data_IF_486040873563
#
_entry.id   IF_486040873563
#
_cell.length_a   1.000
_cell.length_b   1.000
_cell.length_c   1.000
_cell.angle_alpha   90.00
_cell.angle_beta   90.00
_cell.angle_gamma   90.00
#
_symmetry.space_group_name_H-M   'P 1'
#
loop_
_entity.id
_entity.type
_entity.pdbx_description
1 polymer ?
#
# COMPACT_ATOMS: atom_id res chain seq x y z
N UNK A 1 12.79 33.87 -4.82
CA UNK A 1 12.25 33.25 -6.23
C UNK A 1 12.11 33.74 -7.16
N UNK A 2 12.45 33.05 -8.40
CA UNK A 2 12.75 33.60 -9.93
C UNK A 2 13.43 35.07 -9.45
N UNK A 3 13.79 35.74 -8.81
CA UNK A 3 14.16 36.72 -8.78
C UNK A 3 13.01 38.11 -8.60
N UNK A 4 12.09 37.87 -8.38
CA UNK A 4 10.85 38.77 -7.76
C UNK A 4 10.42 39.12 -6.68
N UNK A 5 10.76 38.14 -5.42
CA UNK A 5 10.29 38.35 -4.56
C UNK A 5 11.39 38.16 -3.52
N UNK A 6 11.29 38.87 -2.35
CA UNK A 6 12.18 38.34 -1.19
C UNK A 6 11.76 38.06 -0.11
N UNK A 7 12.20 36.74 0.50
CA UNK A 7 11.64 36.07 1.53
C UNK A 7 12.07 36.24 2.80
N UNK A 8 11.67 36.35 4.19
CA UNK A 8 12.62 36.50 5.38
C UNK A 8 12.48 34.88 6.02
N UNK A 9 13.90 34.36 5.93
CA UNK A 9 13.82 33.10 6.77
C UNK A 9 13.24 33.20 8.38
N UNK A 10 11.94 32.71 8.52
CA UNK A 10 11.37 32.96 9.85
C UNK A 10 11.80 31.65 10.66
N UNK A 11 12.18 30.52 10.31
CA UNK A 11 12.47 29.50 11.18
C UNK A 11 12.95 28.06 10.07
N UNK A 12 13.95 27.00 10.57
CA UNK A 12 14.22 26.18 10.48
C UNK A 12 13.34 25.03 10.71
N UNK A 13 12.61 23.76 10.35
CA UNK A 13 12.00 22.47 10.83
C UNK A 13 13.27 21.48 10.71
N UNK A 14 12.76 20.80 11.42
CA UNK A 14 13.49 19.29 10.98
C UNK A 14 13.05 18.67 10.05
N UNK A 15 13.48 17.64 9.35
CA UNK A 15 13.07 17.07 8.09
C UNK A 15 11.91 16.29 8.63
N UNK A 16 10.58 16.10 7.63
CA UNK A 16 9.44 15.70 8.12
C UNK A 16 8.98 14.07 8.14
N UNK A 17 8.68 13.43 8.63
CA UNK A 17 8.86 12.08 8.38
C UNK A 17 8.28 11.21 7.43
N UNK A 18 8.92 10.51 6.91
CA UNK A 18 8.85 9.72 5.57
C UNK A 18 7.44 9.05 5.37
N UNK A 19 6.71 9.09 6.25
CA UNK A 19 5.12 8.79 6.48
C UNK A 19 4.48 10.08 5.97
N UNK A 20 4.98 11.66 5.68
CA UNK A 20 4.09 12.71 5.64
C UNK A 20 3.95 12.68 4.23
N UNK A 21 2.73 13.49 3.96
CA UNK A 21 2.59 13.77 2.10
C UNK A 21 3.52 14.93 1.93
N UNK A 22 3.92 15.72 3.08
CA UNK A 22 4.99 16.62 2.93
C UNK A 22 6.38 16.55 2.93
N UNK A 23 6.45 15.07 2.96
CA UNK A 23 7.42 14.88 3.06
C UNK A 23 8.77 15.12 2.04
N UNK A 24 8.20 15.52 0.94
CA UNK A 24 9.14 15.62 -0.68
C UNK A 24 9.12 17.47 -0.36
N UNK A 25 9.06 18.38 0.08
CA UNK A 25 8.95 19.51 0.05
C UNK A 25 9.78 20.01 1.16
N UNK A 26 10.72 21.02 0.86
CA UNK A 26 11.94 21.39 1.37
C UNK A 26 11.81 22.49 2.07
N UNK A 27 10.91 23.34 1.41
CA UNK A 27 10.43 24.87 1.73
C UNK A 27 8.79 24.93 1.73
N UNK A 28 9.00 25.79 2.64
CA UNK A 28 7.51 26.41 2.78
C UNK A 28 7.48 27.69 3.09
N UNK A 29 6.29 28.01 2.13
CA UNK A 29 6.31 29.84 2.44
C UNK A 29 4.83 30.11 3.01
N UNK A 30 4.75 31.48 3.35
CA UNK A 30 3.68 32.25 3.86
C UNK A 30 2.61 32.51 2.53
N UNK A 31 1.20 31.96 2.49
CA UNK A 31 0.58 32.19 1.95
C UNK A 31 -0.17 33.31 1.92
N UNK A 32 0.01 34.42 2.75
CA UNK A 32 -0.04 35.79 3.29
C UNK A 32 0.71 36.92 2.26
N UNK A 33 -0.09 37.54 1.80
CA UNK A 33 0.41 38.31 0.86
C UNK A 33 0.70 37.84 -1.11
N UNK A 34 0.20 36.63 -0.80
CA UNK A 34 0.34 35.82 -2.43
C UNK A 34 -1.36 36.50 -2.81
N UNK A 35 -0.93 37.24 -4.05
CA UNK A 35 -1.94 37.66 -4.80
C UNK A 35 -3.12 36.62 -5.29
N UNK A 36 -2.91 35.50 -5.75
CA UNK A 36 -3.90 34.47 -6.11
C UNK A 36 -4.64 33.60 -5.13
N UNK A 37 -3.66 34.15 -3.87
CA UNK A 37 -4.35 33.49 -2.68
C UNK A 37 -5.80 34.30 -2.31
N UNK A 38 -5.32 35.83 -2.73
CA UNK A 38 -6.59 37.11 -2.02
C UNK A 38 -7.58 36.66 -3.27
N UNK A 39 -7.90 35.92 -4.35
CA UNK A 39 -8.87 36.11 -5.34
C UNK A 39 -9.98 34.98 -5.29
N UNK A 40 -11.10 36.15 -5.42
CA UNK A 40 -12.06 35.09 -5.30
C UNK A 40 -12.38 34.60 -6.52
N UNK A 41 -11.86 33.38 -6.95
CA UNK A 41 -11.83 33.04 -8.43
C UNK A 41 -12.13 31.38 -8.24
N UNK A 42 -13.26 30.92 -8.64
CA UNK A 42 -14.09 29.37 -8.31
C UNK A 42 -13.86 28.74 -9.36
N UNK A 43 -13.58 29.47 -10.21
CA UNK A 43 -12.81 28.33 -11.68
C UNK A 43 -11.77 27.92 -11.30
N UNK A 44 -10.63 28.25 -10.91
CA UNK A 44 -9.12 28.28 -9.93
C UNK A 44 -9.13 26.93 -9.15
N UNK A 45 -8.49 26.02 -9.39
CA UNK A 45 -8.26 24.62 -8.70
C UNK A 45 -7.02 24.47 -8.28
N UNK A 46 -6.20 25.51 -7.79
CA UNK A 46 -4.36 25.39 -7.32
C UNK A 46 -4.38 25.10 -5.89
N UNK A 47 -5.06 25.30 -5.25
CA UNK A 47 -4.74 24.83 -3.95
C UNK A 47 -5.32 23.62 -3.10
N UNK A 48 -4.58 22.81 -2.74
CA UNK A 48 -4.87 21.80 -1.91
C UNK A 48 -5.70 22.27 -0.66
N UNK A 49 -7.00 21.99 -0.20
CA UNK A 49 -7.50 22.30 0.83
C UNK A 49 -8.05 21.11 2.09
N UNK A 50 -7.15 21.26 3.27
CA UNK A 50 -7.89 20.49 4.27
C UNK A 50 -8.78 21.42 5.17
N UNK A 51 -9.67 20.34 5.78
CA UNK A 51 -10.93 21.00 6.61
C UNK A 51 -10.72 19.64 7.51
N UNK A 52 -11.04 20.55 8.56
CA UNK A 52 -11.28 19.80 10.18
C UNK A 52 -12.51 19.65 10.61
N UNK A 53 -13.20 18.96 10.83
CA UNK A 53 -14.68 18.80 11.09
C UNK A 53 -14.64 19.23 12.41
N UNK A 54 -16.11 19.58 12.91
CA UNK A 54 -16.26 19.69 14.64
C UNK A 54 -16.19 18.36 14.84
N UNK A 55 -15.73 17.97 16.56
CA UNK A 55 -16.17 17.10 17.40
C UNK A 55 -17.74 16.64 17.19
N UNK A 56 -18.21 15.12 16.72
CA UNK A 56 -19.76 14.48 16.45
C UNK A 56 -20.01 15.08 14.95
N UNK A 57 -19.24 16.03 14.01
CA UNK A 57 -19.66 16.49 12.55
C UNK A 57 -19.45 15.14 11.76
N UNK A 58 -20.83 14.98 11.15
CA UNK A 58 -20.83 14.24 9.90
C UNK A 58 -20.72 14.17 8.60
N UNK A 59 -19.56 13.28 8.24
CA UNK A 59 -18.62 13.68 6.85
C UNK A 59 -20.33 13.87 6.06
N UNK A 60 -21.48 13.21 5.74
CA UNK A 60 -22.68 13.60 4.64
C UNK A 60 -23.17 14.84 5.18
N UNK A 61 -23.25 15.22 6.08
CA UNK A 61 -24.08 16.65 6.23
C UNK A 61 -23.12 17.96 5.69
N UNK A 62 -21.75 17.16 5.32
CA UNK A 62 -20.94 18.33 4.59
C UNK A 62 -20.73 18.05 2.87
N UNK A 63 -21.46 17.11 2.65
CA UNK A 63 -21.40 16.56 1.27
C UNK A 63 -22.62 17.98 0.75
N UNK A 64 -23.47 17.62 1.63
CA UNK A 64 -24.45 18.51 0.54
C UNK A 64 -24.28 20.05 0.19
N UNK A 65 -23.86 20.79 0.97
CA UNK A 65 -23.22 22.12 0.86
C UNK A 65 -22.16 22.21 -0.27
N UNK A 66 -21.36 21.11 -0.46
CA UNK A 66 -20.23 20.86 -1.19
C UNK A 66 -20.74 20.92 -2.32
N UNK A 67 -21.75 19.71 -2.95
CA UNK A 67 -23.02 19.30 -4.18
C UNK A 67 -23.59 20.69 -4.20
N UNK A 68 -23.75 21.88 -3.87
CA UNK A 68 -24.36 23.21 -3.63
C UNK A 68 -23.48 24.67 -4.79
N UNK A 69 -22.18 23.97 -4.30
CA UNK A 69 -21.21 24.77 -4.29
C UNK A 69 -21.00 25.52 -6.18
N UNK A 70 -21.58 24.43 -6.99
CA UNK A 70 -21.59 24.96 -8.51
C UNK A 70 -22.34 25.64 -8.91
N UNK A 71 -23.69 25.71 -8.48
CA UNK A 71 -24.87 26.37 -8.79
C UNK A 71 -24.81 27.82 -8.49
N UNK A 72 -24.17 27.80 -6.82
CA UNK A 72 -24.68 28.49 -5.95
C UNK A 72 -23.02 30.08 -6.15
N UNK A 73 -21.93 29.60 -6.76
CA UNK A 73 -20.59 29.92 -6.50
C UNK A 73 -19.80 30.23 -8.23
N UNK A 74 -20.01 28.72 -8.45
CA UNK A 74 -19.15 28.67 -9.70
C UNK A 74 -19.79 28.70 -11.14
N UNK A 75 -21.32 28.80 -11.01
CA UNK A 75 -22.23 29.26 -12.18
C UNK A 75 -22.15 30.98 -12.19
N UNK A 76 -22.40 30.95 -11.23
CA UNK A 76 -22.69 33.21 -11.17
C UNK A 76 -21.02 33.51 -11.52
N UNK A 77 -20.10 32.74 -10.70
CA UNK A 77 -18.80 33.42 -11.18
C UNK A 77 -18.19 33.41 -13.13
N UNK A 78 -18.87 32.07 -13.36
CA UNK A 78 -18.37 31.94 -14.98
C UNK A 78 -19.12 32.69 -15.23
N UNK A 79 -20.20 32.95 -15.42
CA UNK A 79 -21.52 33.69 -16.05
C UNK A 79 -20.75 35.57 -16.29
N UNK A 80 -19.83 35.49 -15.62
CA UNK A 80 -18.72 37.07 -16.41
C UNK A 80 -18.06 36.90 -16.98
N UNK A 81 -17.67 35.62 -17.34
CA UNK A 81 -17.22 35.44 -19.14
C UNK A 81 -17.62 34.75 -20.20
N UNK A 82 -18.76 33.87 -19.64
CA UNK A 82 -19.35 33.49 -20.74
C UNK A 82 -21.27 33.39 -19.71
N UNK A 83 -21.75 34.71 -20.76
CA UNK A 83 -22.87 35.36 -20.03
C UNK A 83 -24.19 34.48 -20.82
N UNK A 84 -24.75 34.08 -19.64
CA UNK A 84 -26.33 33.07 -20.10
C UNK A 84 -26.11 32.00 -19.96
N UNK A 85 -24.72 31.44 -19.38
CA UNK A 85 -24.50 30.43 -18.77
C UNK A 85 -25.55 29.64 -18.26
N UNK A 86 -26.14 28.44 -17.62
CA UNK A 86 -26.66 27.63 -16.95
C UNK A 86 -26.41 26.78 -16.03
N UNK A 87 -26.49 25.90 -14.95
CA UNK A 87 -26.40 25.01 -14.21
C UNK A 87 -26.76 23.87 -15.27
N UNK A 88 -27.76 24.12 -15.66
CA UNK A 88 -28.57 22.83 -16.58
C UNK A 88 -27.46 22.58 -17.89
N UNK A 89 -27.34 24.15 -18.52
CA UNK A 89 -26.97 23.90 -19.72
C UNK A 89 -25.04 23.75 -19.77
N UNK A 90 -24.32 23.97 -18.69
CA UNK A 90 -23.10 23.56 -18.66
C UNK A 90 -23.16 21.49 -18.09
N UNK A 91 -24.37 21.27 -17.33
CA UNK A 91 -24.25 19.78 -17.71
C UNK A 91 -24.95 18.83 -18.63
N UNK A 92 -25.56 19.91 -19.24
CA UNK A 92 -26.00 18.80 -20.60
C UNK A 92 -24.92 19.26 -21.91
N UNK A 93 -24.13 20.26 -21.59
CA UNK A 93 -22.99 20.16 -22.54
C UNK A 93 -21.70 19.21 -22.06
N UNK A 94 -22.23 18.32 -21.50
CA UNK A 94 -21.11 17.15 -21.11
C UNK A 94 -20.28 17.58 -20.03
N UNK A 95 -20.35 18.64 -19.10
CA UNK A 95 -18.94 19.09 -18.05
C UNK A 95 -19.72 18.85 -17.36
N UNK A 96 -18.49 18.27 -15.92
CA UNK A 96 -19.26 18.01 -14.59
C UNK A 96 -18.16 18.59 -13.92
N UNK A 97 -18.28 19.03 -12.80
CA UNK A 97 -17.58 19.63 -11.78
C UNK A 97 -18.45 19.19 -10.27
N UNK A 98 -17.62 18.48 -9.89
CA UNK A 98 -18.84 17.80 -8.22
C UNK A 98 -17.19 17.90 -7.11
N UNK A 99 -17.50 18.64 -6.03
CA UNK A 99 -16.78 18.73 -4.80
C UNK A 99 -17.05 17.27 -3.98
N UNK A 100 -16.36 16.80 -3.58
CA UNK A 100 -15.86 15.87 -2.91
C UNK A 100 -14.61 15.60 -1.89
N UNK A 101 -14.93 15.03 -0.62
CA UNK A 101 -13.81 14.77 0.16
C UNK A 101 -13.53 13.49 0.60
N UNK A 102 -12.13 13.50 0.66
CA UNK A 102 -11.51 12.48 0.61
C UNK A 102 -11.10 12.42 2.12
N UNK A 103 -10.98 11.09 3.06
CA UNK A 103 -10.44 11.14 4.45
C UNK A 103 -9.26 11.07 4.40
N UNK A 104 -8.11 11.69 4.93
CA UNK A 104 -7.10 11.92 5.15
C UNK A 104 -6.57 10.43 5.11
N UNK A 105 -6.71 9.75 6.12
CA UNK A 105 -6.48 8.39 5.80
C UNK A 105 -6.58 7.52 4.52
N UNK A 106 -7.08 7.89 3.45
CA UNK A 106 -7.37 7.46 2.21
C UNK A 106 -6.63 8.08 1.06
N UNK A 107 -6.07 9.28 1.00
CA UNK A 107 -5.64 9.42 -0.04
C UNK A 107 -4.55 9.07 -0.64
N UNK A 108 -3.74 8.55 0.20
CA UNK A 108 -2.38 7.41 -0.20
C UNK A 108 -2.96 6.49 -0.96
N UNK A 109 -3.90 5.72 -0.25
CA UNK A 109 -4.00 4.51 -1.57
C UNK A 109 -5.29 4.58 -2.20
N UNK A 110 -6.41 5.19 -2.36
CA UNK A 110 -7.73 5.69 -2.96
C UNK A 110 -8.02 6.77 -3.70
N UNK A 111 -6.54 7.56 -3.32
CA UNK A 111 -6.56 8.80 -4.55
C UNK A 111 -6.35 8.73 -5.72
N UNK A 112 -7.19 9.08 -6.49
CA UNK A 112 -7.05 9.58 -7.58
C UNK A 112 -6.76 10.63 -8.70
N UNK A 113 -6.89 11.62 -7.73
CA UNK A 113 -6.89 13.22 -7.78
C UNK A 113 -5.55 13.13 -8.71
N UNK A 114 -5.27 14.16 -9.59
CA UNK A 114 -4.42 14.88 -10.39
C UNK A 114 -3.59 15.97 -9.53
N UNK A 115 -2.50 16.36 -9.48
CA UNK A 115 -1.94 16.99 -8.40
C UNK A 115 -1.75 16.68 -7.30
N UNK A 116 -1.79 15.91 -6.86
CA UNK A 116 -1.79 15.80 -5.41
C UNK A 116 -0.05 16.24 -4.62
N UNK A 117 0.20 16.06 -3.50
CA UNK A 117 1.44 16.75 -2.75
C UNK A 117 1.86 15.76 -2.70
N UNK A 118 1.63 14.51 -2.89
CA UNK A 118 2.73 13.39 -3.08
C UNK A 118 2.42 12.00 -3.53
N UNK A 119 3.22 11.60 -3.98
CA UNK A 119 2.88 9.95 -5.44
C UNK A 119 2.31 9.13 -3.94
N UNK A 120 1.14 8.97 -4.68
CA UNK A 120 0.31 7.97 -4.17
C UNK A 120 -0.32 6.39 -4.54
N UNK A 121 0.30 5.67 -3.46
CA UNK A 121 -0.01 4.16 -3.99
C UNK A 121 -1.14 3.52 -4.60
N UNK A 122 -1.74 2.32 -5.11
CA UNK A 122 -2.61 2.02 -5.40
C UNK A 122 -2.97 0.70 -4.47
N UNK A 123 -4.11 0.77 -4.28
CA UNK A 123 -5.09 -0.49 -3.55
C UNK A 123 -5.23 -1.74 -4.83
N UNK A 124 -5.05 -1.10 -6.24
CA UNK A 124 -5.17 -2.34 -6.98
C UNK A 124 -3.94 -2.90 -7.08
N UNK A 125 -2.69 -2.04 -7.06
CA UNK A 125 -1.13 -2.56 -6.90
C UNK A 125 -1.13 -3.51 -5.82
N UNK A 126 -1.41 -3.41 -4.97
CA UNK A 126 -1.21 -3.66 -3.90
C UNK A 126 -1.86 -5.39 -3.76
N UNK A 127 -3.13 -5.44 -4.52
CA UNK A 127 -4.02 -6.89 -4.55
C UNK A 127 -3.28 -7.63 -5.39
N UNK A 128 -2.73 -6.81 -6.79
CA UNK A 128 -2.05 -7.81 -7.65
C UNK A 128 -0.90 -8.34 -7.17
N UNK A 129 -0.19 -7.53 -6.55
CA UNK A 129 1.41 -7.77 -5.85
C UNK A 129 0.85 -9.03 -4.88
N UNK A 130 0.34 -9.11 -4.21
CA UNK A 130 -0.24 -9.69 -3.20
C UNK A 130 -0.80 -10.81 -3.59
N UNK A 131 -1.67 -10.71 -4.81
CA UNK A 131 -1.72 -12.59 -5.84
C UNK A 131 -0.88 -13.04 -6.36
N UNK A 132 0.18 -12.13 -7.10
CA UNK A 132 1.41 -12.61 -7.35
C UNK A 132 2.16 -13.48 -6.64
N UNK A 133 2.27 -12.82 -5.17
CA UNK A 133 3.10 -13.53 -3.63
C UNK A 133 2.63 -14.83 -3.94
N UNK A 134 0.79 -14.55 -3.48
CA UNK A 134 0.42 -15.84 -3.20
C UNK A 134 0.70 -17.06 -4.43
N UNK A 135 0.39 -16.79 -5.28
CA UNK A 135 0.61 -17.67 -6.43
C UNK A 135 1.82 -18.28 -7.08
N UNK A 136 2.97 -17.52 -6.37
CA UNK A 136 4.63 -17.95 -6.00
C UNK A 136 4.48 -18.57 -5.47
N UNK A 137 4.01 -18.67 -3.65
CA UNK A 137 3.68 -19.32 -2.77
C UNK A 137 3.40 -20.58 -3.02
N UNK A 138 1.82 -21.06 -3.90
CA UNK A 138 1.46 -21.56 -3.78
C UNK A 138 2.19 -22.70 -4.99
N UNK A 139 2.40 -22.09 -6.14
CA UNK A 139 3.57 -23.18 -6.97
C UNK A 139 4.64 -23.59 -6.52
N UNK A 140 5.77 -22.83 -5.24
CA UNK A 140 6.55 -23.30 -4.73
C UNK A 140 6.39 -24.32 -3.69
N UNK A 141 5.00 -24.75 -3.36
CA UNK A 141 5.03 -24.86 -2.76
C UNK A 141 4.16 -26.69 -3.00
N UNK A 142 3.84 -26.43 -4.39
CA UNK A 142 3.41 -27.99 -5.55
C UNK A 142 5.06 -28.31 -5.80
N UNK A 143 5.71 -27.50 -6.33
CA UNK A 143 6.89 -28.07 -6.42
C UNK A 143 7.50 -28.80 -5.40
N UNK A 144 7.24 -28.20 -3.87
CA UNK A 144 8.04 -29.28 -3.13
C UNK A 144 7.20 -30.32 -2.59
N UNK A 145 6.00 -30.52 -2.45
CA UNK A 145 4.99 -31.65 -2.47
C UNK A 145 5.52 -32.81 -4.02
N UNK A 146 5.94 -31.83 -4.74
CA UNK A 146 6.01 -33.39 -5.85
C UNK A 146 7.45 -33.88 -5.73
N UNK A 147 8.48 -33.15 -5.45
CA UNK A 147 9.96 -33.38 -4.77
C UNK A 147 9.42 -34.43 -3.52
N UNK A 148 9.34 -33.69 -2.36
CA UNK A 148 8.97 -34.79 -1.48
C UNK A 148 8.28 -36.33 -1.62
N UNK A 149 7.47 -35.72 -2.53
CA UNK A 149 6.48 -37.13 -2.66
C UNK A 149 7.74 -38.43 -3.54
N UNK A 150 8.72 -37.30 -4.38
CA UNK A 150 9.93 -38.52 -5.71
C UNK A 150 10.83 -39.00 -3.79
N UNK A 151 11.12 -38.38 -3.63
CA UNK A 151 11.92 -38.96 -2.49
C UNK A 151 11.00 -39.90 -1.36
N UNK A 152 10.00 -39.87 -1.26
CA UNK A 152 9.67 -40.84 -0.44
C UNK A 152 9.00 -42.33 -0.90
N UNK A 153 8.93 -42.15 -2.46
CA UNK A 153 9.01 -43.41 -3.27
C UNK A 153 10.38 -44.03 -2.96
N UNK A 154 11.62 -43.41 -3.07
CA UNK A 154 13.09 -43.77 -3.47
C UNK A 154 12.96 -44.44 -1.99
N UNK A 155 12.42 -43.78 -0.54
CA UNK A 155 12.62 -44.47 0.60
C UNK A 155 11.56 -45.54 0.93
N UNK A 156 10.77 -45.57 0.10
CA UNK A 156 9.43 -46.53 0.79
C UNK A 156 10.40 -48.04 1.12
N UNK A 157 10.95 -48.55 0.48
CA UNK A 157 11.68 -50.02 1.10
C UNK A 157 12.07 -49.58 2.39
N UNK A 158 13.00 -48.39 3.01
CA UNK A 158 13.32 -48.69 4.54
C UNK A 158 12.21 -47.80 5.20
N UNK A 159 11.29 -47.20 5.18
CA UNK A 159 9.97 -46.78 5.41
C UNK A 159 9.27 -48.07 5.64
N UNK A 160 9.11 -49.54 4.99
CA UNK A 160 8.72 -50.88 4.96
C UNK A 160 9.68 -51.23 5.67
N UNK A 161 10.99 -51.83 5.60
CA UNK A 161 11.77 -52.24 6.60
C UNK A 161 11.86 -51.92 8.23
N UNK A 162 11.65 -50.51 8.34
CA UNK A 162 11.17 -49.48 9.35
C UNK A 162 9.78 -50.42 10.53
N UNK A 163 8.51 -50.45 9.38
CA UNK A 163 7.44 -50.79 9.81
C UNK A 163 7.47 -52.07 9.98
N UNK A 164 8.08 -53.03 9.67
CA UNK A 164 8.32 -54.08 9.59
C UNK A 164 9.39 -54.77 11.33
N UNK A 165 10.06 -53.30 11.63
CA UNK A 165 10.80 -53.70 12.42
C UNK A 165 10.02 -53.01 13.86
N UNK A 166 8.69 -52.91 13.77
CA UNK A 166 7.63 -52.22 14.84
C UNK A 166 7.91 -50.38 14.65
N UNK A 167 8.26 -50.02 14.11
CA UNK A 167 7.86 -47.89 13.74
C UNK A 167 6.76 -47.86 13.68
N UNK A 168 5.72 -47.19 14.82
CA UNK A 168 4.59 -46.56 14.55
C UNK A 168 4.50 -45.84 13.43
N UNK A 169 3.60 -45.90 12.77
CA UNK A 169 2.78 -44.71 11.79
C UNK A 169 3.50 -43.01 12.50
N UNK A 170 3.14 -43.00 13.66
CA UNK A 170 3.62 -41.73 14.31
C UNK A 170 4.79 -41.29 14.34
N UNK A 171 5.50 -42.23 14.59
CA UNK A 171 7.09 -41.80 14.50
C UNK A 171 7.32 -41.33 12.89
N UNK A 172 7.08 -42.29 11.72
CA UNK A 172 7.28 -41.97 10.60
C UNK A 172 6.82 -40.25 10.44
N UNK A 173 5.54 -40.23 10.46
CA UNK A 173 4.71 -38.84 10.37
C UNK A 173 5.75 -37.87 10.77
N UNK A 174 5.65 -37.74 12.63
CA UNK A 174 7.17 -37.10 12.79
C UNK A 174 8.37 -36.58 12.40
N UNK A 175 8.96 -37.94 11.95
CA UNK A 175 9.89 -37.74 10.99
C UNK A 175 10.37 -36.71 9.93
N UNK A 176 8.90 -37.02 8.75
CA UNK A 176 8.58 -36.36 7.91
C UNK A 176 8.39 -34.65 8.14
N UNK A 177 7.55 -34.72 9.16
CA UNK A 177 7.31 -33.10 9.92
C UNK A 177 8.77 -32.47 10.37
N UNK A 178 9.19 -32.95 10.89
CA UNK A 178 10.77 -32.75 11.02
C UNK A 178 11.73 -32.03 9.76
N UNK A 179 11.79 -33.01 9.51
CA UNK A 179 12.42 -32.80 7.99
C UNK A 179 12.25 -31.86 7.58
N UNK A 180 10.84 -31.73 6.78
CA UNK A 180 9.61 -30.60 5.97
C UNK A 180 10.08 -28.75 7.08
N UNK A 181 10.39 -29.33 8.21
CA UNK A 181 9.99 -28.15 9.50
C UNK A 181 11.37 -27.37 8.53
N UNK A 182 12.71 -28.11 8.73
CA UNK A 182 13.79 -27.71 9.36
C UNK A 182 14.34 -27.64 7.89
N UNK A 183 13.77 -27.86 6.84
CA UNK A 183 14.37 -27.56 5.12
C UNK A 183 13.37 -25.81 5.38
N UNK A 184 12.13 -25.98 5.80
CA UNK A 184 10.97 -25.02 5.51
C UNK A 184 12.38 -23.72 6.32
N UNK A 185 12.80 -23.87 7.28
CA UNK A 185 13.83 -22.74 8.29
C UNK A 185 14.87 -22.39 7.34
N UNK A 186 15.61 -23.84 6.79
CA UNK A 186 16.36 -22.79 6.36
C UNK A 186 16.03 -22.45 5.29
N UNK A 187 15.56 -22.70 4.59
CA UNK A 187 14.62 -21.88 3.32
C UNK A 187 14.42 -20.55 3.05
N UNK A 188 13.72 -20.46 4.65
CA UNK A 188 13.68 -19.09 5.50
C UNK A 188 14.34 -18.11 5.67
N UNK A 189 15.60 -18.58 5.89
CA UNK A 189 16.72 -17.80 6.43
C UNK A 189 17.04 -16.95 5.01
N UNK A 190 17.50 -18.13 4.09
CA UNK A 190 18.22 -17.94 2.59
C UNK A 190 17.63 -16.76 2.06
N UNK A 191 16.09 -16.79 2.28
CA UNK A 191 14.78 -16.12 1.87
C UNK A 191 14.99 -14.95 2.79
N UNK A 192 15.13 -14.56 3.24
CA UNK A 192 15.78 -13.40 4.42
C UNK A 192 17.08 -12.50 3.87
N UNK A 193 18.04 -13.72 3.67
CA UNK A 193 19.41 -12.66 3.88
C UNK A 193 19.14 -12.65 2.22
N UNK A 194 18.60 -13.18 0.94
CA UNK A 194 18.17 -12.72 -0.12
C UNK A 194 17.89 -11.27 -0.11
N UNK A 195 16.51 -11.48 0.47
CA UNK A 195 15.81 -10.20 0.39
C UNK A 195 16.58 -8.71 1.41
N UNK A 196 17.39 -9.40 2.41
CA UNK A 196 18.27 -8.18 2.41
C UNK A 196 19.52 -7.49 1.63
N UNK A 197 19.72 -8.26 1.15
CA UNK A 197 20.45 -8.47 -0.43
C UNK A 197 19.95 -7.78 -1.19
N UNK A 198 18.92 -7.88 -1.52
CA UNK A 198 18.35 -7.19 -2.97
C UNK A 198 17.81 -6.23 -2.47
N UNK A 199 17.14 -6.02 -1.57
CA UNK A 199 16.51 -4.62 -1.34
C UNK A 199 16.79 -3.39 -1.47
N UNK A 200 17.93 -2.92 -1.29
CA UNK A 200 18.27 -1.67 -1.71
C UNK A 200 18.17 -1.40 -3.39
N UNK A 201 18.72 -2.37 -3.97
CA UNK A 201 18.69 -2.94 -5.79
C UNK A 201 17.04 -2.37 -5.86
N UNK A 202 15.94 -3.25 -5.22
CA UNK A 202 14.78 -2.56 -5.44
C UNK A 202 14.13 -1.77 -4.97
N UNK A 203 14.55 -0.96 -4.00
CA UNK A 203 14.22 0.46 -3.71
C UNK A 203 14.77 1.42 -4.24
N UNK A 204 16.08 1.49 -5.21
CA UNK A 204 16.70 2.11 -5.73
C UNK A 204 15.82 1.91 -7.45
N UNK A 205 15.38 0.76 -8.00
CA UNK A 205 14.59 0.56 -9.02
C UNK A 205 12.95 0.86 -8.76
N UNK A 206 12.36 1.01 -7.82
CA UNK A 206 10.63 0.88 -7.30
C UNK A 206 10.92 2.77 -6.86
N UNK A 207 11.76 3.38 -6.39
CA UNK A 207 11.67 4.70 -6.55
C UNK A 207 11.42 4.97 -5.20
N UNK A 208 11.34 3.80 -3.97
CA UNK A 208 10.82 3.36 -2.67
C UNK A 208 12.12 3.21 -1.35
N UNK A 209 11.78 3.96 -0.24
CA UNK A 209 12.20 2.79 1.21
C UNK A 209 11.58 2.05 1.63
N UNK A 210 11.68 0.99 1.46
CA UNK A 210 11.11 -0.39 1.80
C UNK A 210 12.05 -0.88 3.00
N UNK A 211 11.40 -0.99 3.86
CA UNK A 211 12.66 -1.90 5.08
C UNK A 211 12.14 -2.65 5.63
N UNK A 212 12.72 -3.70 6.22
CA UNK A 212 12.32 -4.36 6.76
C UNK A 212 12.33 -4.27 8.25
N UNK A 213 11.25 -4.57 8.89
CA UNK A 213 10.81 -3.95 10.48
C UNK A 213 11.36 -5.33 10.92
N UNK A 214 12.63 -5.35 11.26
CA UNK A 214 13.18 -6.28 12.02
C UNK A 214 13.09 -6.71 13.54
N UNK A 215 12.20 -4.97 14.17
CA UNK A 215 12.21 -4.06 15.26
C UNK A 215 10.40 -4.74 15.64
N UNK A 216 10.05 -5.19 14.95
CA UNK A 216 8.65 -5.39 15.03
C UNK A 216 8.34 -6.81 15.32
N UNK A 217 8.16 -7.13 16.59
CA UNK A 217 7.61 -8.55 16.69
C UNK A 217 6.63 -9.15 16.21
N UNK A 218 5.70 -8.30 15.53
CA UNK A 218 4.41 -8.82 15.01
C UNK A 218 5.10 -9.80 13.39
N UNK A 219 6.08 -9.46 13.12
CA UNK A 219 7.01 -9.10 12.08
C UNK A 219 7.00 -10.61 11.69
N UNK A 220 7.88 -11.04 13.10
CA UNK A 220 8.52 -12.52 13.39
C UNK A 220 7.54 -13.36 13.62
N UNK A 221 6.22 -12.88 14.61
CA UNK A 221 5.23 -13.84 14.28
C UNK A 221 4.18 -14.10 13.11
N UNK A 222 4.28 -13.50 12.37
CA UNK A 222 3.73 -13.85 10.65
C UNK A 222 4.66 -14.43 10.17
N UNK A 223 5.73 -14.24 10.08
CA UNK A 223 6.69 -15.16 9.18
C UNK A 223 6.98 -16.66 10.45
N UNK A 224 6.72 -16.68 11.15
CA UNK A 224 7.28 -17.89 12.36
C UNK A 224 5.51 -18.54 11.78
N UNK A 225 4.06 -18.34 11.91
CA UNK A 225 3.53 -19.09 11.23
C UNK A 225 3.28 -19.01 9.96
N UNK A 226 4.09 -18.42 8.91
CA UNK A 226 3.85 -18.73 7.70
C UNK A 226 5.02 -19.84 7.37
N UNK A 227 5.42 -19.85 8.13
CA UNK A 227 6.56 -21.03 8.12
C UNK A 227 6.12 -22.57 8.70
N UNK A 228 5.56 -22.47 9.63
CA UNK A 228 4.89 -23.60 10.42
C UNK A 228 3.76 -24.06 9.27
N UNK A 229 3.16 -23.04 8.88
CA UNK A 229 2.10 -23.53 7.65
C UNK A 229 2.95 -24.21 6.60
N UNK A 230 3.34 -23.20 6.05
CA UNK A 230 4.12 -23.86 4.70
C UNK A 230 4.96 -25.63 4.84
N UNK A 231 5.54 -25.54 6.27
CA UNK A 231 6.42 -26.66 6.48
C UNK A 231 5.22 -27.90 6.91
N UNK A 232 4.08 -27.74 7.43
CA UNK A 232 3.22 -28.50 7.61
C UNK A 232 2.11 -29.07 6.30
N UNK A 233 1.84 -28.17 5.31
CA UNK A 233 1.18 -28.64 4.32
C UNK A 233 2.20 -29.00 3.34
N UNK A 234 3.60 -28.68 3.43
CA UNK A 234 4.65 -29.44 1.99
C UNK A 234 4.88 -30.97 3.06
N UNK A 235 4.75 -30.86 4.31
CA UNK A 235 5.01 -32.18 4.68
C UNK A 235 4.26 -32.98 4.94
N UNK A 236 2.78 -32.65 4.80
CA UNK A 236 1.52 -33.58 5.42
C UNK A 236 1.32 -34.53 3.92
N UNK A 237 1.05 -34.20 2.86
CA UNK A 237 1.12 -34.68 1.66
C UNK A 237 1.70 -36.07 1.81
N UNK A 238 2.96 -36.20 1.63
CA UNK A 238 4.24 -37.30 1.50
C UNK A 238 4.16 -38.17 2.76
N UNK A 239 3.13 -37.91 3.80
CA UNK A 239 3.40 -38.50 5.42
C UNK A 239 2.25 -39.55 5.07
N UNK A 240 1.03 -39.50 4.15
CA UNK A 240 0.18 -40.16 3.80
C UNK A 240 0.37 -41.72 2.61
#
# INVERSE_FOLDING_TARGET
LDNRSTYTVSGVIKDLPKNSFLRDYSLFLSIEGDEDASVDEWTSHNFVTFIKLAPHARIDDFQKPLQSMLGKYVIPYAQRYFPGITEEEFIASGNRLVYSTIPLTDIHLNSQIDGEMSSNGSMQNIYILSFIGLFLITLASVNFMNLSTAYSLKRSKEVGIRKTLGSSKSALLRQFLIESGLITLISLTFALVLTVVFLPFFNDLAGKNIAIPFANPLFWGILLVSAIVLGLFSGWYPAF
#
